data_IF_899585793426
#
_entry.id   IF_899585793426
#
_cell.length_a   1.000
_cell.length_b   1.000
_cell.length_c   1.000
_cell.angle_alpha   90.00
_cell.angle_beta   90.00
_cell.angle_gamma   90.00
#
_symmetry.space_group_name_H-M   'P 1'
#
loop_
_entity.id
_entity.type
_entity.pdbx_description
1 polymer ?
#
# COMPACT_ATOMS: atom_id res chain seq x y z
N UNK A 1 4.48 -1.06 -20.24
CA UNK A 1 3.42 0.24 -19.66
C UNK A 1 2.53 -0.35 -19.16
N UNK A 2 1.93 -1.31 -19.78
CA UNK A 2 0.74 -1.79 -18.59
C UNK A 2 0.53 -2.16 -17.10
N UNK A 3 2.03 -2.66 -16.71
CA UNK A 3 2.48 -3.05 -15.48
C UNK A 3 2.56 -2.16 -14.31
N UNK A 4 3.32 -1.31 -14.92
CA UNK A 4 3.58 -0.05 -14.09
C UNK A 4 2.25 0.76 -14.19
N UNK A 5 1.24 1.06 -14.97
CA UNK A 5 0.00 1.81 -14.69
C UNK A 5 -0.86 0.91 -13.61
N UNK A 6 -1.19 -0.68 -13.17
CA UNK A 6 -1.41 -1.38 -12.38
C UNK A 6 -0.96 -1.05 -11.00
N UNK A 7 0.31 -0.94 -11.00
CA UNK A 7 1.13 -0.75 -10.02
C UNK A 7 0.68 0.65 -8.99
N UNK A 8 0.63 1.75 -10.44
CA UNK A 8 0.16 3.18 -9.81
C UNK A 8 -1.12 3.01 -9.62
N UNK A 9 -1.69 2.48 -10.50
CA UNK A 9 -3.55 2.62 -9.71
C UNK A 9 -3.24 1.50 -8.41
N UNK A 10 -2.95 0.87 -8.23
CA UNK A 10 -2.86 -0.15 -6.60
C UNK A 10 -2.18 1.05 -5.65
N UNK A 11 -1.07 1.62 -6.30
CA UNK A 11 -0.44 3.19 -5.01
C UNK A 11 -1.09 3.68 -4.36
N UNK A 12 -2.00 4.71 -5.30
CA UNK A 12 -3.49 5.06 -5.19
C UNK A 12 -4.70 4.36 -4.41
N UNK A 13 -4.59 3.53 -4.57
CA UNK A 13 -6.15 2.81 -4.09
C UNK A 13 -5.40 2.22 -2.57
N UNK A 14 -4.90 1.94 -2.23
CA UNK A 14 -3.56 1.63 -0.98
C UNK A 14 -3.45 2.83 -0.53
N UNK A 15 -3.22 3.53 -0.37
CA UNK A 15 -3.11 4.66 -0.11
C UNK A 15 -4.28 5.52 0.63
N UNK A 16 -5.10 5.47 -0.18
CA UNK A 16 -7.03 5.89 0.46
C UNK A 16 -7.67 4.74 1.29
N UNK A 17 -6.76 3.52 1.12
CA UNK A 17 -7.34 2.20 1.95
C UNK A 17 -7.07 2.59 3.57
N UNK A 18 -5.40 2.72 3.35
CA UNK A 18 -4.75 2.98 4.76
C UNK A 18 -5.24 3.96 5.83
N UNK A 19 -5.71 4.96 4.88
CA UNK A 19 -7.15 6.03 5.93
C UNK A 19 -8.19 5.71 6.75
N UNK A 20 -8.19 4.32 6.59
CA UNK A 20 -9.36 3.52 6.96
C UNK A 20 -9.24 2.85 8.53
N UNK A 21 -7.77 2.77 8.71
CA UNK A 21 -7.06 2.59 9.77
C UNK A 21 -6.63 3.16 10.78
N UNK A 22 -7.34 3.18 11.99
CA UNK A 22 -7.39 3.59 13.37
C UNK A 22 -6.24 3.32 13.80
N UNK A 23 -4.94 4.44 13.46
CA UNK A 23 -3.49 4.42 13.68
C UNK A 23 -3.05 5.15 15.55
N UNK A 24 -3.93 5.60 15.58
CA UNK A 24 -4.17 5.94 17.19
C UNK A 24 -4.17 4.42 18.43
N UNK A 25 -4.64 3.73 17.30
CA UNK A 25 -4.61 2.11 18.40
C UNK A 25 -3.96 1.17 18.27
N UNK A 26 -3.43 1.56 16.55
CA UNK A 26 -2.00 0.45 16.37
C UNK A 26 -0.70 1.13 17.01
N UNK A 27 -0.50 2.10 17.09
CA UNK A 27 0.80 2.77 16.92
C UNK A 27 0.90 3.57 18.21
N UNK A 28 2.38 3.08 19.08
CA UNK A 28 3.25 3.46 20.10
C UNK A 28 2.92 5.23 20.13
N UNK A 29 2.30 5.99 21.33
CA UNK A 29 2.26 7.09 21.76
C UNK A 29 3.19 7.38 21.67
N UNK A 30 3.95 8.83 21.33
CA UNK A 30 4.93 10.00 21.14
C UNK A 30 6.21 8.96 20.34
N UNK A 31 5.76 8.57 18.73
CA UNK A 31 6.52 7.31 17.60
C UNK A 31 6.04 8.07 16.63
N UNK A 32 5.80 9.53 16.05
CA UNK A 32 5.13 10.22 15.27
C UNK A 32 6.46 9.73 13.77
N UNK A 33 7.22 10.27 13.86
CA UNK A 33 8.53 9.64 12.35
C UNK A 33 8.58 8.20 12.58
N UNK A 34 8.16 7.25 13.52
CA UNK A 34 8.31 5.73 13.16
C UNK A 34 6.84 5.53 12.51
N UNK A 35 6.07 6.02 13.00
CA UNK A 35 4.70 5.89 12.47
C UNK A 35 4.59 6.35 10.87
N UNK A 36 5.16 7.68 10.46
CA UNK A 36 5.13 7.67 9.06
C UNK A 36 5.98 6.94 8.23
N UNK A 37 7.32 6.32 8.87
CA UNK A 37 7.97 5.28 8.16
C UNK A 37 6.95 4.03 7.75
N UNK A 38 6.58 3.72 8.73
CA UNK A 38 5.53 2.58 8.86
C UNK A 38 4.65 2.37 8.12
N UNK A 39 3.86 4.02 7.52
CA UNK A 39 2.77 4.32 6.99
C UNK A 39 3.53 4.35 5.76
N UNK A 40 4.17 4.71 5.21
CA UNK A 40 5.04 4.77 3.80
C UNK A 40 5.48 3.66 3.43
N UNK A 41 5.88 2.23 4.62
CA UNK A 41 6.44 1.40 4.34
C UNK A 41 5.18 0.48 3.64
N UNK A 42 4.39 0.73 4.64
CA UNK A 42 3.35 -0.54 4.26
C UNK A 42 2.99 -0.15 3.22
N UNK A 43 2.14 1.51 2.55
CA UNK A 43 1.76 1.77 1.43
C UNK A 43 2.38 0.78 0.13
N UNK A 44 3.43 1.00 0.03
CA UNK A 44 4.69 0.82 -0.52
C UNK A 44 4.75 -0.70 -0.69
N UNK A 45 4.59 -2.06 0.33
CA UNK A 45 4.47 -3.18 0.32
C UNK A 45 3.21 -3.66 0.13
N UNK A 46 1.91 -3.32 0.61
CA UNK A 46 0.54 -3.52 0.64
C UNK A 46 0.55 -3.37 -1.37
N UNK A 47 0.66 -1.88 -1.74
CA UNK A 47 0.56 -1.73 -3.25
C UNK A 47 1.25 -2.72 -4.31
N UNK A 48 2.47 -3.15 -4.12
CA UNK A 48 3.52 -4.13 -4.73
C UNK A 48 2.75 -5.42 -4.76
N UNK A 49 2.23 -5.66 -3.44
CA UNK A 49 1.59 -6.89 -3.47
C UNK A 49 -0.15 -7.17 -4.17
N UNK A 50 -0.79 -6.05 -3.83
CA UNK A 50 -1.95 -6.30 -4.62
C UNK A 50 -1.65 -5.69 -6.13
N UNK A 51 -0.66 -5.09 -6.38
CA UNK A 51 -0.49 -5.01 -7.82
C UNK A 51 0.05 -6.00 -8.72
N UNK A 52 1.15 -6.92 -7.73
CA UNK A 52 1.65 -8.45 -8.21
C UNK A 52 0.59 -9.33 -8.42
N UNK A 53 -0.72 -9.40 -7.51
CA UNK A 53 -1.57 -10.17 -7.24
C UNK A 53 -3.01 -10.01 -9.06
N UNK A 54 -3.00 -8.82 -9.19
CA UNK A 54 -3.53 -8.12 -10.37
C UNK A 54 -3.05 -8.62 -11.57
N UNK A 55 -1.92 -8.26 -11.64
CA UNK A 55 -0.85 -8.35 -12.70
C UNK A 55 -0.65 -9.92 -12.85
N UNK A 56 -0.68 -10.97 -11.99
CA UNK A 56 -0.76 -12.62 -11.90
C UNK A 56 -2.03 -12.95 -12.95
N UNK A 57 -3.28 -12.41 -12.56
CA UNK A 57 -4.32 -12.52 -13.74
C UNK A 57 -4.10 -12.24 -14.53
N UNK A 58 -3.69 -11.72 -15.43
CA UNK A 58 -3.37 -10.39 -16.33
C UNK A 58 -2.22 -11.46 -17.23
N UNK A 59 -1.37 -12.41 -16.49
CA UNK A 59 -0.11 -13.06 -17.14
C UNK A 59 -0.44 -14.38 -16.88
N UNK A 60 -1.34 -14.96 -16.58
CA UNK A 60 -2.55 -16.01 -16.96
C UNK A 60 -2.40 -16.15 -17.69
N UNK A 61 -1.48 -16.14 -18.95
CA UNK A 61 -2.50 -16.72 -20.77
C UNK A 61 -1.44 -17.55 -20.91
#
# INVERSE_FOLDING_TARGET
MLRSIVYLLMFIVTWFAMDAINYEKLLRKNKVNQAQVLYFILVMAVAYLAGSFILSFFHFR
#
